data_IF_418817679691
#
_entry.id   IF_418817679691
#
_cell.length_a   1.000
_cell.length_b   1.000
_cell.length_c   1.000
_cell.angle_alpha   90.00
_cell.angle_beta   90.00
_cell.angle_gamma   90.00
#
_symmetry.space_group_name_H-M   'P 1'
#
loop_
_entity.id
_entity.type
_entity.pdbx_description
1 polymer ?
#
# COMPACT_ATOMS: atom_id res chain seq x y z
N UNK A 1 -5.06 95.36 -22.36
CA UNK A 1 -4.74 94.36 -20.86
C UNK A 1 -5.36 92.70 -21.66
N UNK A 2 -4.20 92.21 -22.04
CA UNK A 2 -4.26 90.72 -22.27
C UNK A 2 -4.75 90.09 -21.04
N UNK A 3 -5.77 89.38 -21.03
CA UNK A 3 -6.11 88.47 -20.41
C UNK A 3 -6.24 86.89 -20.53
N UNK A 4 -5.16 86.17 -21.12
CA UNK A 4 -5.45 84.61 -21.66
C UNK A 4 -5.42 83.95 -20.75
N UNK A 5 -6.79 83.12 -20.64
CA UNK A 5 -6.98 82.44 -19.87
C UNK A 5 -6.33 81.05 -19.82
N UNK A 6 -6.16 80.63 -18.78
CA UNK A 6 -4.94 79.24 -19.07
C UNK A 6 -5.83 78.06 -19.27
N UNK A 7 -5.15 77.41 -20.24
CA UNK A 7 -5.88 76.32 -20.69
C UNK A 7 -5.51 74.60 -19.56
N UNK A 8 -6.41 74.63 -18.78
CA UNK A 8 -6.73 73.64 -17.50
C UNK A 8 -6.73 72.06 -18.19
N UNK A 9 -6.12 71.45 -17.71
CA UNK A 9 -5.86 70.09 -18.23
C UNK A 9 -7.67 68.93 -17.16
N UNK A 10 -8.21 67.98 -18.38
CA UNK A 10 -8.87 67.58 -17.56
C UNK A 10 -8.76 66.63 -16.53
N UNK A 11 -9.52 67.21 -15.84
CA UNK A 11 -9.65 66.35 -13.94
C UNK A 11 -9.45 64.68 -14.07
N UNK A 12 -8.35 64.29 -13.28
CA UNK A 12 -8.09 62.72 -13.18
C UNK A 12 -9.61 62.00 -12.29
N UNK A 13 -9.50 61.17 -13.38
CA UNK A 13 -10.95 60.01 -12.51
C UNK A 13 -10.60 60.01 -11.07
N UNK A 14 -11.70 59.61 -10.88
CA UNK A 14 -12.06 59.29 -9.13
C UNK A 14 -11.13 58.03 -8.64
N UNK A 15 -10.63 58.07 -7.60
CA UNK A 15 -10.15 57.27 -6.90
C UNK A 15 -10.61 55.31 -6.84
N UNK A 16 -10.36 54.26 -7.28
CA UNK A 16 -11.55 53.38 -7.32
C UNK A 16 -12.10 52.96 -5.76
N UNK A 17 -13.04 52.28 -6.06
CA UNK A 17 -13.81 52.14 -4.49
C UNK A 17 -12.92 51.20 -4.30
N UNK A 18 -13.02 50.87 -2.79
CA UNK A 18 -11.83 50.10 -2.47
C UNK A 18 -13.33 48.64 -2.18
N UNK A 19 -12.95 47.12 -2.69
CA UNK A 19 -14.04 46.18 -2.35
C UNK A 19 -14.39 46.28 -0.77
N UNK A 20 -15.00 44.91 -0.91
CA UNK A 20 -16.06 44.55 0.63
C UNK A 20 -14.76 43.18 0.61
N UNK A 21 -14.46 43.21 2.00
CA UNK A 21 -13.47 42.08 2.40
C UNK A 21 -14.32 41.31 3.50
N UNK A 22 -14.49 39.97 2.84
CA UNK A 22 -15.50 38.85 3.36
C UNK A 22 -14.29 38.04 3.81
N UNK A 23 -14.53 38.12 5.52
CA UNK A 23 -13.55 37.86 6.41
C UNK A 23 -13.96 36.29 7.00
N UNK A 24 -13.57 35.22 6.17
CA UNK A 24 -14.02 33.63 6.32
C UNK A 24 -12.98 33.23 7.27
N UNK A 25 -13.27 32.30 8.67
CA UNK A 25 -12.36 31.91 9.12
C UNK A 25 -11.19 30.72 8.03
N UNK A 26 -10.22 30.45 8.32
CA UNK A 26 -9.85 29.43 7.90
C UNK A 26 -9.30 28.28 8.92
N UNK A 27 -9.34 27.24 8.89
CA UNK A 27 -9.87 26.15 7.91
C UNK A 27 -11.51 26.74 7.10
N UNK A 28 -11.46 26.54 6.55
CA UNK A 28 -13.46 26.90 6.55
C UNK A 28 -14.16 26.11 7.07
N UNK A 29 -15.51 26.82 8.13
CA UNK A 29 -16.39 26.06 8.43
C UNK A 29 -16.67 24.04 7.79
N UNK A 30 -16.91 23.66 7.99
CA UNK A 30 -17.33 22.47 6.99
C UNK A 30 -18.73 22.73 6.51
N UNK A 31 -19.77 22.63 5.24
CA UNK A 31 -20.69 22.91 4.98
C UNK A 31 -21.29 21.29 5.38
N UNK A 32 -22.18 21.48 6.68
CA UNK A 32 -22.79 20.11 7.18
C UNK A 32 -21.35 19.26 7.09
N UNK A 33 -20.47 18.89 8.07
CA UNK A 33 -19.92 17.79 8.38
C UNK A 33 -20.72 16.92 8.98
N UNK A 34 -21.61 16.31 8.18
CA UNK A 34 -22.30 14.90 8.22
C UNK A 34 -21.76 14.66 9.62
N UNK A 35 -22.25 14.50 10.85
CA UNK A 35 -21.68 13.90 12.47
C UNK A 35 -20.43 13.38 12.03
N UNK A 36 -19.46 13.55 12.70
CA UNK A 36 -18.69 12.45 12.76
C UNK A 36 -19.10 11.29 12.83
N UNK A 37 -19.00 10.31 11.19
CA UNK A 37 -19.51 9.39 11.62
C UNK A 37 -18.88 8.21 12.65
N UNK A 38 -19.24 7.58 13.14
CA UNK A 38 -18.95 6.42 14.25
C UNK A 38 -18.61 5.61 12.92
N UNK A 39 -17.55 5.71 12.91
CA UNK A 39 -16.17 5.04 11.57
C UNK A 39 -16.30 3.57 12.32
N UNK A 40 -16.98 2.86 12.76
CA UNK A 40 -16.60 1.33 13.23
C UNK A 40 -15.53 0.97 12.43
N UNK A 41 -14.03 0.88 13.11
CA UNK A 41 -13.27 0.42 12.12
C UNK A 41 -13.17 -1.14 12.22
N UNK A 42 -13.78 -2.29 13.17
CA UNK A 42 -14.28 -2.91 12.69
C UNK A 42 -15.10 -3.57 11.75
N UNK A 43 -16.11 -2.98 11.75
CA UNK A 43 -17.41 -3.07 10.51
C UNK A 43 -16.34 -2.97 9.46
N UNK A 44 -15.51 -1.77 9.30
CA UNK A 44 -14.66 -1.08 7.88
C UNK A 44 -13.81 -2.87 7.33
N UNK A 45 -13.36 -3.46 8.77
CA UNK A 45 -12.43 -4.19 8.08
C UNK A 45 -13.28 -5.75 7.74
N UNK A 46 -14.26 -5.84 8.14
CA UNK A 46 -15.48 -7.35 8.10
C UNK A 46 -15.18 -6.92 6.52
N UNK A 47 -15.63 -5.52 6.46
CA UNK A 47 -16.35 -5.32 4.71
C UNK A 47 -15.19 -5.10 3.79
N UNK A 48 -13.68 -4.61 3.75
CA UNK A 48 -12.87 -5.10 3.07
C UNK A 48 -12.50 -6.37 3.37
N UNK A 49 -12.67 -7.48 4.51
CA UNK A 49 -12.50 -9.10 3.81
C UNK A 49 -13.44 -9.18 3.29
N UNK A 50 -14.15 -8.99 3.11
CA UNK A 50 -16.01 -9.59 2.36
C UNK A 50 -15.15 -9.18 1.04
N UNK A 51 -14.77 -7.76 0.57
CA UNK A 51 -14.76 -7.26 -0.86
C UNK A 51 -13.57 -8.28 -1.55
N UNK A 52 -12.55 -8.74 -0.30
CA UNK A 52 -11.53 -9.20 -1.18
C UNK A 52 -11.72 -11.09 -1.00
N UNK A 53 -12.86 -11.32 -1.00
CA UNK A 53 -13.12 -12.62 -1.16
C UNK A 53 -12.27 -13.84 -0.53
N UNK A 54 -12.51 -14.89 -0.86
CA UNK A 54 -10.89 -16.05 -0.23
C UNK A 54 -9.65 -15.95 -0.42
N UNK A 55 -8.81 -15.87 1.05
CA UNK A 55 -7.24 -15.72 0.53
C UNK A 55 -6.91 -16.47 -0.29
N UNK A 56 -6.09 -15.67 -1.26
CA UNK A 56 -5.32 -16.05 -2.53
C UNK A 56 -4.55 -15.55 -2.45
N UNK A 57 -3.35 -16.64 -3.16
CA UNK A 57 -1.84 -15.97 -3.51
C UNK A 57 -2.39 -15.71 -5.32
N UNK A 58 -1.54 -13.53 -4.68
CA UNK A 58 -2.12 -13.22 -6.53
C UNK A 58 -0.68 -12.90 -7.44
N UNK A 59 0.34 -12.78 -6.65
CA UNK A 59 1.41 -12.96 -7.33
C UNK A 59 2.69 -13.97 -6.56
N UNK A 60 3.49 -14.28 -6.78
CA UNK A 60 5.05 -15.40 -6.63
C UNK A 60 6.15 -15.00 -7.33
N UNK A 61 7.74 -15.20 -7.09
CA UNK A 61 8.31 -14.81 -7.54
C UNK A 61 9.32 -15.66 -7.05
N UNK A 62 10.50 -16.63 -7.75
CA UNK A 62 10.22 -16.24 -9.10
C UNK A 62 8.84 -17.11 -9.56
N UNK A 63 8.48 -16.47 -10.84
CA UNK A 63 7.14 -16.91 -11.58
C UNK A 63 7.33 -17.52 -12.49
N UNK A 64 8.92 -17.61 -13.15
CA UNK A 64 9.14 -18.96 -13.72
C UNK A 64 9.47 -20.56 -13.11
N UNK A 65 8.57 -21.07 -14.20
CA UNK A 65 8.85 -23.14 -13.86
C UNK A 65 10.38 -23.45 -13.68
N UNK A 66 10.85 -22.35 -14.74
CA UNK A 66 12.73 -22.71 -14.56
C UNK A 66 13.27 -21.82 -14.31
N UNK A 67 14.10 -21.66 -13.22
CA UNK A 67 15.11 -20.96 -12.80
C UNK A 67 16.28 -21.65 -13.08
N UNK A 68 16.90 -20.46 -14.28
CA UNK A 68 18.70 -20.84 -14.51
C UNK A 68 19.68 -19.58 -14.07
N UNK A 69 19.25 -18.89 -12.72
CA UNK A 69 19.94 -18.14 -12.23
C UNK A 69 19.84 -18.40 -10.96
N UNK A 70 20.99 -18.11 -10.01
CA UNK A 70 21.30 -18.01 -8.47
C UNK A 70 19.82 -17.44 -7.76
N UNK A 71 19.29 -18.30 -7.15
CA UNK A 71 18.03 -17.76 -6.49
C UNK A 71 18.49 -17.71 -4.96
N UNK A 72 18.02 -16.80 -3.91
CA UNK A 72 18.68 -16.84 -2.91
C UNK A 72 16.74 -16.48 -1.85
N UNK A 73 16.37 -16.22 -2.71
CA UNK A 73 15.08 -15.23 -2.33
C UNK A 73 13.51 -15.93 -2.87
N UNK A 74 12.87 -15.87 -2.29
CA UNK A 74 11.28 -16.53 -2.48
C UNK A 74 10.02 -15.61 -2.27
N UNK A 75 9.71 -14.98 -2.66
CA UNK A 75 8.35 -13.92 -2.48
C UNK A 75 6.81 -14.36 -3.16
N UNK A 76 6.23 -14.09 -1.84
CA UNK A 76 4.95 -13.95 -2.30
C UNK A 76 3.67 -13.19 -1.63
N UNK A 77 2.55 -12.84 -2.70
CA UNK A 77 1.96 -12.01 -2.34
C UNK A 77 0.31 -12.28 -2.07
N UNK A 78 -0.07 -11.91 -1.42
CA UNK A 78 -1.70 -12.51 -0.72
C UNK A 78 -2.70 -11.44 -1.75
N UNK A 79 -4.20 -11.64 -1.71
CA UNK A 79 -5.11 -10.77 -2.54
C UNK A 79 -5.53 -9.32 -1.47
N UNK A 80 -5.15 -9.81 0.30
CA UNK A 80 -6.07 -8.82 1.50
C UNK A 80 -4.21 -9.21 2.46
N UNK A 81 -4.44 -7.96 3.02
CA UNK A 81 -3.46 -7.75 3.89
C UNK A 81 -3.59 -9.25 4.90
N UNK A 82 -2.38 -9.54 5.11
CA UNK A 82 -2.17 -10.75 6.37
C UNK A 82 -1.91 -10.23 7.51
N UNK A 83 -1.31 -9.00 7.58
CA UNK A 83 -0.59 -8.51 8.66
C UNK A 83 -0.76 -6.98 9.22
N UNK A 84 -1.39 -6.47 10.27
CA UNK A 84 -2.02 -5.12 10.44
C UNK A 84 -0.53 -4.25 9.76
N UNK A 85 -0.77 -3.39 9.00
CA UNK A 85 -0.12 -2.04 9.07
C UNK A 85 0.99 -0.82 10.36
N UNK A 86 0.49 -1.40 11.20
CA UNK A 86 0.32 -0.86 12.38
C UNK A 86 2.28 -1.11 12.74
N UNK A 87 2.35 -0.10 13.83
CA UNK A 87 4.00 0.08 14.78
C UNK A 87 4.37 -1.76 14.28
N UNK A 88 6.17 -1.37 14.21
CA UNK A 88 6.90 -2.06 14.11
C UNK A 88 6.90 -3.12 15.19
N UNK A 89 6.05 -3.57 16.60
CA UNK A 89 6.40 -4.05 17.65
C UNK A 89 4.84 -5.06 17.39
N UNK A 90 4.01 -5.15 16.24
CA UNK A 90 2.90 -5.85 16.42
C UNK A 90 3.20 -6.98 15.11
N UNK A 91 4.29 -7.04 14.31
CA UNK A 91 4.77 -7.59 13.22
C UNK A 91 4.47 -8.92 13.41
N UNK A 92 3.29 -9.78 13.71
CA UNK A 92 2.76 -11.02 13.65
C UNK A 92 4.15 -11.74 12.67
N UNK A 93 4.65 -12.96 13.46
CA UNK A 93 5.72 -13.61 13.21
C UNK A 93 5.41 -14.68 11.75
N UNK A 94 5.96 -14.27 10.95
CA UNK A 94 5.68 -15.50 9.76
C UNK A 94 5.47 -16.83 10.18
N UNK A 95 6.00 -17.23 11.14
CA UNK A 95 5.13 -18.69 11.81
C UNK A 95 4.24 -18.78 12.21
N UNK A 96 3.52 -17.82 12.51
CA UNK A 96 2.08 -18.05 12.69
C UNK A 96 0.99 -18.57 11.49
N UNK A 97 2.02 -18.14 10.02
CA UNK A 97 0.83 -18.43 9.15
C UNK A 97 1.32 -19.55 8.58
N UNK A 98 1.62 -20.69 9.34
CA UNK A 98 1.83 -22.41 8.53
C UNK A 98 2.42 -22.11 7.07
N UNK A 99 3.68 -21.19 6.75
CA UNK A 99 4.53 -21.46 5.64
C UNK A 99 5.37 -22.01 5.80
N UNK A 100 5.32 -23.35 4.87
CA UNK A 100 6.21 -23.89 4.44
C UNK A 100 7.10 -24.64 3.22
N UNK A 101 8.47 -24.40 3.35
CA UNK A 101 8.69 -24.49 2.16
C UNK A 101 9.62 -26.39 2.18
N UNK A 102 9.25 -26.52 1.03
CA UNK A 102 9.97 -28.18 1.17
C UNK A 102 10.60 -28.28 -0.30
N UNK A 103 11.48 -29.23 -0.79
CA UNK A 103 12.41 -29.37 0.73
C UNK A 103 13.14 -27.89 1.64
N UNK A 104 13.05 -28.60 2.64
CA UNK A 104 13.27 -27.48 4.13
C UNK A 104 14.95 -26.80 3.68
N UNK A 105 15.23 -25.91 3.74
CA UNK A 105 16.27 -24.78 3.05
C UNK A 105 16.07 -23.91 4.26
N UNK A 106 17.76 -23.86 4.70
CA UNK A 106 17.81 -23.09 5.99
C UNK A 106 17.68 -21.56 5.62
N UNK A 107 16.91 -20.90 6.15
CA UNK A 107 16.52 -19.14 5.93
C UNK A 107 15.54 -18.60 6.92
N UNK A 108 15.41 -17.45 6.56
CA UNK A 108 14.29 -16.57 7.51
C UNK A 108 13.33 -16.26 6.54
N UNK A 109 12.23 -16.15 7.35
CA UNK A 109 11.08 -15.69 6.72
C UNK A 109 10.86 -13.57 7.20
N UNK A 110 10.02 -13.45 6.65
CA UNK A 110 10.08 -11.83 6.52
C UNK A 110 8.92 -11.39 6.03
N UNK A 111 8.12 -10.44 6.09
CA UNK A 111 7.14 -9.60 5.77
C UNK A 111 7.93 -8.32 5.16
N UNK A 112 7.78 -8.39 3.97
CA UNK A 112 8.23 -6.90 2.86
C UNK A 112 7.34 -6.15 3.05
N UNK A 113 6.06 -6.71 3.30
CA UNK A 113 4.49 -5.34 3.72
C UNK A 113 3.98 -6.44 3.77
N UNK A 114 2.24 -5.37 4.13
CA UNK A 114 1.28 -6.08 4.91
C UNK A 114 0.58 -7.42 3.92
N UNK A 115 0.95 -7.17 2.57
CA UNK A 115 0.40 -8.50 2.02
C UNK A 115 1.43 -9.63 1.26
N UNK A 116 2.71 -9.22 1.57
CA UNK A 116 3.88 -9.97 0.98
C UNK A 116 5.09 -10.10 1.64
N UNK A 117 5.13 -11.78 1.64
CA UNK A 117 6.56 -12.41 2.63
C UNK A 117 7.20 -12.93 1.64
N UNK A 118 8.40 -12.63 2.06
CA UNK A 118 9.63 -13.13 1.60
C UNK A 118 10.29 -14.45 2.55
N UNK A 119 11.24 -15.13 1.45
CA UNK A 119 12.11 -15.93 2.42
C UNK A 119 13.42 -15.57 1.84
N UNK A 120 14.14 -15.92 2.51
CA UNK A 120 15.25 -15.35 2.53
C UNK A 120 15.94 -16.75 3.05
N UNK A 121 16.89 -17.46 2.05
CA UNK A 121 18.38 -18.13 2.09
C UNK A 121 19.10 -18.29 2.73
N UNK A 122 19.66 -19.05 3.57
CA UNK A 122 21.48 -18.78 4.22
C UNK A 122 22.16 -18.07 3.09
N UNK A 123 22.14 -19.63 2.44
CA UNK A 123 22.68 -19.79 0.86
C UNK A 123 21.81 -20.04 -0.15
N UNK A 124 22.52 -19.39 -1.35
CA UNK A 124 21.84 -20.20 -2.44
C UNK A 124 20.72 -21.60 -2.59
N UNK A 125 20.00 -21.02 -3.03
CA UNK A 125 19.07 -22.39 -3.56
C UNK A 125 19.85 -23.44 -4.49
N UNK A 126 19.71 -24.75 -3.56
CA UNK A 126 20.53 -25.77 -4.65
C UNK A 126 20.07 -25.83 -5.83
N UNK A 127 20.64 -25.90 -7.12
CA UNK A 127 20.10 -26.09 -8.69
C UNK A 127 19.53 -27.44 -8.39
N UNK A 128 18.87 -27.82 -9.52
CA UNK A 128 18.70 -29.29 -9.86
C UNK A 128 17.07 -29.81 -9.15
N UNK A 129 16.90 -28.80 -8.16
CA UNK A 129 16.26 -29.05 -6.37
C UNK A 129 14.71 -27.97 -7.67
N UNK A 130 13.56 -29.07 -7.26
CA UNK A 130 11.81 -29.04 -7.01
C UNK A 130 11.89 -28.26 -5.58
N UNK A 131 11.58 -27.24 -5.66
CA UNK A 131 10.34 -26.41 -4.58
C UNK A 131 9.08 -26.31 -4.37
N UNK A 132 8.48 -27.00 -3.03
CA UNK A 132 6.59 -26.68 -2.97
C UNK A 132 6.85 -25.77 -2.05
N UNK A 133 6.26 -24.81 -2.43
CA UNK A 133 5.81 -23.44 -1.29
C UNK A 133 4.24 -24.49 -1.33
N UNK A 134 3.84 -24.35 0.30
CA UNK A 134 2.73 -24.28 0.86
C UNK A 134 2.23 -23.68 2.14
N UNK A 135 1.15 -23.18 2.05
CA UNK A 135 0.61 -22.55 3.28
C UNK A 135 -0.54 -22.96 3.62
N UNK A 136 -0.90 -23.41 4.74
CA UNK A 136 -0.96 -24.29 5.30
C UNK A 136 -2.68 -23.36 6.04
N UNK A 137 -3.95 -23.85 5.87
CA UNK A 137 -5.06 -23.18 5.96
C UNK A 137 -6.26 -23.33 7.25
N UNK A 138 -5.87 -22.49 7.92
CA UNK A 138 -7.27 -21.92 8.54
C UNK A 138 -7.60 -20.69 7.66
N UNK A 139 -7.15 -20.28 6.72
CA UNK A 139 -7.38 -18.92 6.07
C UNK A 139 -7.03 -18.92 4.47
N UNK A 140 -5.94 -19.55 3.51
CA UNK A 140 -6.09 -19.50 2.30
C UNK A 140 -6.28 -20.90 1.40
N UNK A 141 -7.36 -20.66 0.57
CA UNK A 141 -7.31 -21.83 -0.58
C UNK A 141 -5.73 -22.26 -0.91
N UNK A 142 -5.42 -23.70 -0.86
CA UNK A 142 -4.05 -24.60 -0.21
C UNK A 142 -3.45 -24.17 -1.52
N UNK A 143 -2.33 -23.21 -1.99
CA UNK A 143 -2.14 -23.30 -3.38
C UNK A 143 -0.49 -23.96 -3.06
N UNK A 144 -0.47 -24.81 -3.78
CA UNK A 144 1.26 -25.42 -4.07
C UNK A 144 1.60 -24.79 -4.78
N UNK A 145 2.86 -24.06 -5.25
CA UNK A 145 3.76 -23.52 -5.91
C UNK A 145 5.13 -24.42 -5.90
N UNK A 146 5.07 -25.08 -7.21
CA UNK A 146 6.04 -25.61 -7.87
C UNK A 146 7.51 -24.94 -8.75
N UNK A 147 8.50 -24.60 -7.92
CA UNK A 147 9.35 -24.17 -8.91
C UNK A 147 10.84 -25.36 -9.17
N UNK A 148 11.37 -24.61 -10.25
CA UNK A 148 12.63 -26.26 -10.45
C UNK A 148 13.57 -25.04 -10.82
N UNK A 149 14.84 -25.30 -10.19
CA UNK A 149 15.90 -24.82 -10.45
C UNK A 149 16.85 -25.54 -11.04
N UNK A 150 17.67 -25.14 -12.17
CA UNK A 150 18.33 -25.83 -13.09
C UNK A 150 19.83 -25.69 -13.36
N UNK A 151 20.77 -26.26 -13.48
CA UNK A 151 22.23 -26.47 -13.26
C UNK A 151 22.60 -25.23 -14.31
#
# INVERSE_FOLDING_TARGET
SDEQEFFKREASIKAPKTGEVIQTPFPPLPPDRKEELDIDIEQLKQLAKEAAGPLSIERYSPSEREINHVLSTVTMTFNQPMIAVSSLDEVMNVEDLDISLTPKVEGRWRWTGAKTVQFEAKHRLPYSTEYALKVDKEHCVSDIFLLKTKI
#
